data_IF_559583838170
#
_entry.id   IF_559583838170
#
_cell.length_a   1.000
_cell.length_b   1.000
_cell.length_c   1.000
_cell.angle_alpha   90.00
_cell.angle_beta   90.00
_cell.angle_gamma   90.00
#
_symmetry.space_group_name_H-M   'P 1'
#
loop_
_entity.id
_entity.type
_entity.pdbx_description
1 polymer ?
#
# COMPACT_ATOMS: atom_id res chain seq x y z
N UNK A 1 -3.10 13.84 10.73
CA UNK A 1 -2.18 13.45 10.71
C UNK A 1 -1.19 13.21 9.13
N UNK A 2 -0.31 13.98 8.81
CA UNK A 2 0.56 13.75 7.59
C UNK A 2 1.00 12.01 7.46
N UNK A 3 0.81 12.07 6.05
CA UNK A 3 1.49 10.95 6.17
C UNK A 3 3.20 10.89 6.21
N UNK A 4 4.23 12.02 6.28
CA UNK A 4 5.24 12.17 6.93
C UNK A 4 5.75 12.14 8.46
N UNK A 5 4.74 11.78 8.79
CA UNK A 5 4.74 12.09 10.49
C UNK A 5 4.53 10.50 11.28
N UNK A 6 4.11 9.64 10.29
CA UNK A 6 4.37 8.09 10.48
C UNK A 6 5.62 7.25 10.45
N UNK A 7 5.96 6.75 10.99
CA UNK A 7 7.08 5.51 10.92
C UNK A 7 7.23 5.06 9.17
N UNK A 8 8.25 4.51 8.64
CA UNK A 8 8.09 4.18 7.39
C UNK A 8 8.26 2.97 7.66
N UNK A 9 9.00 2.39 8.70
CA UNK A 9 8.55 1.09 8.93
C UNK A 9 7.10 0.34 9.75
N UNK A 10 6.25 0.36 9.46
CA UNK A 10 5.01 0.26 9.88
C UNK A 10 4.90 -1.25 10.99
N UNK A 11 4.57 -1.43 12.12
CA UNK A 11 4.81 -2.52 12.66
C UNK A 11 3.26 -2.25 13.41
N UNK A 12 2.79 -0.89 13.83
CA UNK A 12 1.48 -0.99 14.14
C UNK A 12 0.21 -1.24 13.85
N UNK A 13 -0.64 -1.55 14.24
CA UNK A 13 -2.22 -1.81 12.92
C UNK A 13 -2.43 -0.28 12.73
N UNK A 14 -2.84 0.50 14.31
CA UNK A 14 -3.28 2.08 13.97
C UNK A 14 -2.45 2.49 12.58
N UNK A 15 -1.47 2.23 12.57
CA UNK A 15 -0.54 3.04 11.20
C UNK A 15 -0.90 2.57 9.74
N UNK A 16 -0.60 1.29 9.58
CA UNK A 16 -1.54 0.53 8.88
C UNK A 16 -2.77 0.84 8.48
N UNK A 17 -3.94 0.90 8.99
CA UNK A 17 -4.82 1.64 9.13
C UNK A 17 -4.81 3.05 8.28
N UNK A 18 -3.97 4.02 8.69
CA UNK A 18 -3.88 5.15 8.11
C UNK A 18 -3.25 5.25 6.94
N UNK A 19 -2.39 4.39 6.78
CA UNK A 19 -2.20 3.79 5.32
C UNK A 19 -2.96 3.76 4.29
N UNK A 20 -4.07 2.72 5.18
CA UNK A 20 -5.19 2.17 3.72
C UNK A 20 -6.52 3.36 3.60
N UNK A 21 -6.39 4.34 4.86
CA UNK A 21 -7.13 5.63 4.78
C UNK A 21 -6.80 6.54 3.70
N UNK A 22 -5.24 6.70 3.56
CA UNK A 22 -4.41 7.39 2.59
C UNK A 22 -4.32 7.09 1.40
N UNK A 23 -4.46 5.69 0.94
CA UNK A 23 -4.93 5.12 -0.23
C UNK A 23 -6.78 5.35 -0.46
N UNK A 24 -7.57 5.26 -0.09
CA UNK A 24 -8.83 5.57 -0.12
C UNK A 24 -8.89 7.29 -0.52
N UNK A 25 -8.19 7.68 0.72
CA UNK A 25 -8.40 9.11 0.31
C UNK A 25 -7.88 9.57 -1.17
N UNK A 26 -7.20 8.53 -1.78
CA UNK A 26 -6.55 9.18 -3.42
C UNK A 26 -5.29 9.83 -3.49
N UNK A 27 -4.50 9.78 -2.32
CA UNK A 27 -3.14 10.31 -1.87
C UNK A 27 -2.12 9.83 -3.19
N UNK A 28 -1.43 10.82 -3.86
CA UNK A 28 0.14 10.58 -4.71
C UNK A 28 0.46 9.17 -4.05
N UNK A 29 0.77 8.68 -5.07
CA UNK A 29 2.09 6.80 -4.87
C UNK A 29 3.19 7.31 -4.48
N UNK A 30 3.59 8.55 -5.02
CA UNK A 30 4.92 8.57 -4.37
C UNK A 30 5.14 8.42 -3.19
N UNK A 31 4.18 9.26 -2.29
CA UNK A 31 4.15 9.28 -0.96
C UNK A 31 3.64 8.09 0.00
N UNK A 32 3.75 6.97 -0.74
CA UNK A 32 3.62 5.57 -0.70
C UNK A 32 4.60 4.61 -0.70
N UNK A 33 5.44 5.16 -1.24
CA UNK A 33 7.38 4.73 -1.84
C UNK A 33 7.83 4.32 -0.54
N UNK A 34 8.28 5.32 0.50
CA UNK A 34 8.64 4.95 1.51
C UNK A 34 8.46 3.73 2.53
N UNK A 35 7.21 3.44 2.74
CA UNK A 35 6.46 2.36 3.49
C UNK A 35 6.46 0.98 2.59
N UNK A 36 6.19 0.96 1.30
CA UNK A 36 6.63 -0.31 0.54
C UNK A 36 8.05 -0.16 0.69
N UNK A 37 8.90 0.10 0.49
CA UNK A 37 10.09 -0.21 0.42
C UNK A 37 10.77 -0.11 1.98
N UNK A 38 10.33 -0.37 2.90
CA UNK A 38 10.85 -0.59 3.90
C UNK A 38 9.97 -1.65 4.84
N UNK A 39 8.87 -2.14 3.97
CA UNK A 39 8.31 -3.65 4.12
C UNK A 39 8.23 -4.91 3.15
N UNK A 40 9.10 -4.56 2.14
CA UNK A 40 9.25 -5.10 1.18
C UNK A 40 10.42 -6.15 1.49
N UNK A 41 10.69 -7.34 1.32
CA UNK A 41 11.63 -7.92 1.91
C UNK A 41 12.10 -8.64 0.44
N UNK A 42 13.66 -9.34 0.84
CA UNK A 42 14.43 -8.99 -0.26
C UNK A 42 13.84 -10.56 -1.17
N UNK A 43 13.12 -10.82 -1.01
CA UNK A 43 12.08 -12.17 -1.55
C UNK A 43 11.14 -11.42 -2.50
N UNK A 44 10.46 -10.22 -1.75
CA UNK A 44 9.71 -9.50 -2.72
C UNK A 44 10.09 -8.43 -3.40
N UNK A 45 11.31 -8.21 -3.88
CA UNK A 45 12.03 -7.21 -4.35
C UNK A 45 12.33 -8.56 -5.51
N UNK A 46 12.77 -9.75 -5.62
CA UNK A 46 13.16 -10.42 -6.44
C UNK A 46 11.30 -10.50 -7.39
N UNK A 47 10.09 -11.11 -6.84
CA UNK A 47 9.24 -10.71 -6.93
C UNK A 47 8.64 -9.93 -8.30
N UNK A 48 8.98 -8.92 -7.51
CA UNK A 48 8.48 -7.07 -8.16
C UNK A 48 9.59 -6.89 -9.23
N UNK A 49 11.07 -7.70 -9.34
CA UNK A 49 11.85 -7.40 -10.74
C UNK A 49 11.23 -8.22 -12.18
N UNK A 50 10.63 -9.73 -11.26
CA UNK A 50 9.98 -10.36 -12.82
C UNK A 50 8.99 -9.71 -12.80
N UNK A 51 7.85 -9.53 -12.34
CA UNK A 51 6.34 -8.53 -12.30
C UNK A 51 6.99 -7.27 -13.60
N UNK A 52 7.87 -6.54 -12.71
CA UNK A 52 8.36 -5.36 -13.71
C UNK A 52 8.70 -6.06 -14.88
N UNK A 53 9.61 -6.73 -15.57
CA UNK A 53 10.04 -7.09 -16.57
C UNK A 53 8.99 -8.02 -17.49
N UNK A 54 7.77 -8.27 -16.50
CA UNK A 54 6.89 -9.14 -17.89
C UNK A 54 5.50 -7.92 -18.22
N UNK A 55 5.91 -6.80 -17.66
CA UNK A 55 4.87 -5.52 -17.99
C UNK A 55 3.81 -6.22 -16.74
N UNK A 56 3.95 -6.74 -16.10
CA UNK A 56 2.84 -7.06 -15.13
C UNK A 56 3.28 -6.32 -14.07
N UNK A 57 3.57 -4.84 -13.86
CA UNK A 57 3.98 -4.28 -12.65
C UNK A 57 2.70 -3.57 -11.67
N UNK A 58 2.66 -4.17 -10.55
CA UNK A 58 1.45 -3.65 -9.73
C UNK A 58 1.88 -2.13 -9.11
N UNK A 59 0.37 -1.44 -9.11
CA UNK A 59 0.52 0.14 -8.31
C UNK A 59 1.23 -0.23 -7.40
N UNK A 60 1.82 0.71 -6.92
CA UNK A 60 1.88 0.85 -5.23
C UNK A 60 1.28 0.88 -4.18
N UNK A 61 0.36 1.60 -4.29
CA UNK A 61 -0.83 1.26 -3.18
C UNK A 61 -1.56 0.21 -3.37
N UNK A 62 -1.42 -0.79 -4.38
CA UNK A 62 -1.82 -2.55 -4.02
C UNK A 62 -0.96 -3.05 -3.42
N UNK A 63 0.18 -3.16 -3.92
CA UNK A 63 1.39 -3.64 -3.34
C UNK A 63 1.83 -3.37 -1.89
N UNK A 64 1.40 -2.11 -1.35
CA UNK A 64 1.41 -1.65 0.05
C UNK A 64 0.10 -2.38 0.54
N UNK A 65 -0.90 -2.60 0.30
CA UNK A 65 -1.99 -2.74 0.86
C UNK A 65 -1.85 -4.62 0.88
N UNK A 66 -1.00 -5.36 0.13
CA UNK A 66 -0.85 -6.50 0.44
C UNK A 66 0.37 -6.87 1.40
N UNK A 67 1.22 -6.06 1.22
CA UNK A 67 2.17 -5.68 2.45
C UNK A 67 1.80 -5.62 3.77
N UNK A 68 1.00 -4.88 4.04
CA UNK A 68 0.49 -5.03 5.37
C UNK A 68 -0.68 -5.46 6.03
N UNK A 69 -1.15 -6.34 4.91
CA UNK A 69 -2.03 -8.04 5.13
C UNK A 69 -0.98 -8.90 4.96
N UNK A 70 -0.14 -9.01 4.60
CA UNK A 70 1.21 -10.49 4.60
C UNK A 70 1.92 -10.31 6.12
N UNK A 71 1.86 -8.91 6.29
CA UNK A 71 2.58 -8.50 7.64
C UNK A 71 1.76 -8.81 9.12
N UNK A 72 0.08 -8.95 8.61
CA UNK A 72 -1.00 -9.35 9.68
C UNK A 72 -0.96 -8.24 10.57
N UNK A 73 -0.96 -7.13 9.98
CA UNK A 73 -1.32 -5.46 10.36
C UNK A 73 -3.16 -5.21 10.30
N UNK A 74 -3.83 -5.53 9.01
CA UNK A 74 -4.78 -5.34 8.42
C UNK A 74 -5.15 -6.51 7.99
N UNK A 75 -6.26 -7.00 7.47
CA UNK A 75 -6.71 -7.96 6.89
C UNK A 75 -7.24 -7.73 5.12
N UNK A 76 -6.79 -8.73 4.30
CA UNK A 76 -6.86 -8.49 3.06
C UNK A 76 -8.38 -7.65 2.46
N UNK A 77 -9.15 -8.35 2.74
CA UNK A 77 -10.65 -7.50 2.79
C UNK A 77 -10.48 -6.06 3.26
N UNK A 78 -10.10 -5.52 4.18
CA UNK A 78 -9.63 -3.81 4.53
C UNK A 78 -8.94 -3.42 3.64
N UNK A 79 -7.57 -3.92 2.73
CA UNK A 79 -6.78 -3.43 2.30
C UNK A 79 -7.94 -3.09 0.47
N UNK A 80 -8.68 -4.35 0.45
CA UNK A 80 -9.68 -4.70 -0.90
C UNK A 80 -10.13 -3.40 -0.86
N UNK A 81 -11.07 -2.91 0.56
CA UNK A 81 -12.28 -2.14 0.76
C UNK A 81 -11.29 -0.54 0.54
N UNK A 82 -10.50 -0.47 1.18
CA UNK A 82 -9.58 0.91 0.59
C UNK A 82 -9.11 0.92 -0.64
N UNK A 83 -8.75 0.22 -1.16
CA UNK A 83 -8.92 0.14 -3.01
C UNK A 83 -10.07 0.47 -3.55
N UNK A 84 -10.94 -0.10 -3.63
CA UNK A 84 -12.35 0.73 -3.47
C UNK A 84 -13.22 1.64 -3.21
N UNK A 85 -12.75 1.89 -1.95
CA UNK A 85 -13.26 3.57 -1.99
C UNK A 85 -12.18 4.29 -3.01
N UNK A 86 -11.07 3.88 -3.06
CA UNK A 86 -10.32 5.04 -3.82
C UNK A 86 -11.06 5.03 -5.65
N UNK A 87 -11.55 3.97 -6.07
CA UNK A 87 -11.76 3.84 -7.06
C UNK A 87 -13.23 4.23 -7.57
N UNK A 88 -14.29 4.25 -6.58
CA UNK A 88 -15.55 4.78 -6.67
C UNK A 88 -14.93 6.33 -6.40
N UNK A 89 -14.29 6.70 -5.71
CA UNK A 89 -14.12 8.39 -5.66
C UNK A 89 -13.34 8.97 -6.78
N UNK A 90 -12.79 7.95 -7.38
CA UNK A 90 -12.32 8.17 -9.07
C UNK A 90 -13.12 8.09 -9.94
N UNK A 91 -14.32 7.40 -10.10
CA UNK A 91 -15.21 7.33 -10.82
C UNK A 91 -16.53 8.33 -10.52
N UNK A 92 -16.60 9.01 -9.72
CA UNK A 92 -17.06 10.07 -9.27
C UNK A 92 -16.74 11.61 -9.57
N UNK A 93 -15.13 11.77 -10.42
CA UNK A 93 -15.01 13.22 -10.46
C UNK A 93 -14.76 13.38 -11.86
#
# INVERSE_FOLDING_TARGET
>A
MRLSDLPALVTQREDAVTLLQAIAAGVDERELSPFVTALTTAEDEQAVAIMRGSGNEMPLRVQLGALLAEAGLVTGDEAFQALDARRTRGAAA
#
